data_IF_458992672287
#
_entry.id   IF_458992672287
#
_cell.length_a   1.000
_cell.length_b   1.000
_cell.length_c   1.000
_cell.angle_alpha   90.00
_cell.angle_beta   90.00
_cell.angle_gamma   90.00
#
_symmetry.space_group_name_H-M   'P 1'
#
loop_
_entity.id
_entity.type
_entity.pdbx_description
1 polymer ?
#
# COMPACT_ATOMS: atom_id res chain seq x y z
N UNK A 1 18.10 -15.01 4.91
CA UNK A 1 17.25 -15.40 3.69
C UNK A 1 17.50 -16.67 2.85
N UNK A 2 16.81 -17.67 2.50
CA UNK A 2 17.19 -19.21 1.86
C UNK A 2 18.01 -18.95 0.59
N UNK A 3 18.96 -19.82 0.74
CA UNK A 3 19.58 -19.83 -0.82
C UNK A 3 19.22 -19.89 -1.86
N UNK A 4 18.06 -20.69 -1.82
CA UNK A 4 17.18 -20.58 -2.95
C UNK A 4 16.63 -19.42 -3.72
N UNK A 5 16.16 -18.60 -2.79
CA UNK A 5 15.90 -16.94 -3.35
C UNK A 5 17.34 -16.34 -3.30
N UNK A 6 18.50 -16.33 -3.07
CA UNK A 6 19.85 -15.59 -3.24
C UNK A 6 19.98 -16.18 -4.70
N UNK A 7 20.01 -17.23 -4.97
CA UNK A 7 20.24 -18.22 -6.35
C UNK A 7 19.29 -17.49 -7.28
N UNK A 8 18.33 -17.31 -7.56
CA UNK A 8 17.67 -16.25 -7.94
C UNK A 8 18.36 -15.22 -8.83
N UNK A 9 19.30 -14.52 -8.01
CA UNK A 9 20.16 -13.57 -8.20
C UNK A 9 21.26 -14.11 -9.42
N UNK A 10 21.47 -14.82 -9.16
CA UNK A 10 22.32 -15.79 -10.58
C UNK A 10 21.52 -16.07 -11.96
N UNK A 11 22.09 -15.98 -13.31
CA UNK A 11 21.47 -15.88 -14.53
C UNK A 11 21.52 -17.37 -14.95
N UNK A 12 20.86 -18.66 -14.61
CA UNK A 12 20.46 -19.56 -14.97
C UNK A 12 20.96 -20.68 -15.65
N UNK A 13 20.85 -19.45 -16.70
CA UNK A 13 22.37 -20.00 -18.74
C UNK A 13 23.73 -19.79 -17.82
N UNK A 14 24.27 -19.09 -16.90
CA UNK A 14 25.85 -18.93 -16.11
C UNK A 14 25.90 -19.96 -15.41
N UNK A 15 25.30 -20.86 -15.06
CA UNK A 15 25.32 -22.14 -13.93
C UNK A 15 25.33 -23.23 -14.59
N UNK A 16 26.61 -24.18 -14.06
CA UNK A 16 27.13 -24.85 -14.85
C UNK A 16 27.08 -25.66 -13.73
N UNK A 17 27.35 -25.96 -12.83
CA UNK A 17 27.00 -26.82 -11.79
C UNK A 17 26.62 -26.78 -10.70
N UNK A 18 25.35 -27.38 -9.74
CA UNK A 18 25.13 -26.91 -9.20
C UNK A 18 25.25 -28.38 -7.69
N UNK A 19 26.00 -28.40 -6.38
CA UNK A 19 26.27 -29.44 -5.35
C UNK A 19 25.92 -29.23 -3.98
N UNK A 20 24.60 -28.53 -3.78
CA UNK A 20 24.35 -28.48 -2.38
C UNK A 20 23.33 -29.55 -1.83
N UNK A 21 23.86 -30.09 -0.59
CA UNK A 21 23.24 -30.90 0.42
C UNK A 21 21.57 -30.30 1.02
N UNK A 22 21.51 -28.90 0.93
CA UNK A 22 20.32 -28.23 1.42
C UNK A 22 19.94 -27.13 0.91
N UNK A 23 19.13 -26.77 0.29
CA UNK A 23 19.02 -25.61 -0.69
C UNK A 23 18.00 -24.86 0.13
N UNK A 24 17.51 -25.32 1.23
CA UNK A 24 16.45 -24.64 2.80
C UNK A 24 17.26 -23.36 3.24
N UNK A 25 18.43 -23.98 3.38
CA UNK A 25 19.84 -23.26 4.38
C UNK A 25 19.43 -21.76 4.14
N UNK A 26 18.89 -20.94 5.47
CA UNK A 26 19.20 -18.95 5.19
C UNK A 26 20.80 -19.24 5.32
N UNK A 27 20.87 -18.13 4.83
CA UNK A 27 21.95 -17.06 4.08
C UNK A 27 21.66 -15.82 5.23
N UNK A 28 22.64 -15.80 6.08
CA UNK A 28 22.92 -14.75 6.59
C UNK A 28 23.64 -13.04 5.90
N UNK A 29 25.03 -13.66 5.28
CA UNK A 29 25.84 -12.80 4.54
C UNK A 29 26.54 -13.36 3.31
N UNK A 30 27.19 -12.60 2.34
CA UNK A 30 27.57 -12.98 1.32
C UNK A 30 29.38 -12.05 1.35
N UNK A 31 30.21 -13.17 0.96
CA UNK A 31 31.79 -12.86 1.09
C UNK A 31 32.45 -13.06 0.33
N UNK A 32 33.33 -12.24 -0.04
CA UNK A 32 34.30 -12.33 -1.60
C UNK A 32 35.61 -12.80 -0.20
N UNK A 33 35.90 -14.13 -0.92
CA UNK A 33 36.91 -14.69 -0.44
C UNK A 33 38.10 -14.36 -1.29
N UNK A 34 39.03 -13.18 -0.75
CA UNK A 34 39.96 -12.86 -1.53
C UNK A 34 41.83 -12.66 -1.27
N UNK A 35 41.62 -13.76 0.06
CA UNK A 35 43.11 -13.25 0.44
C UNK A 35 43.68 -14.15 2.28
N UNK A 36 42.42 -14.09 2.98
CA UNK A 36 42.55 -14.41 4.25
C UNK A 36 41.93 -15.55 4.92
N UNK A 37 42.74 -16.72 5.37
CA UNK A 37 42.16 -18.11 6.11
C UNK A 37 41.11 -16.95 7.12
N UNK A 38 39.99 -16.85 6.93
CA UNK A 38 38.62 -17.15 7.97
C UNK A 38 37.70 -18.57 8.20
N UNK A 39 38.01 -18.68 10.02
CA UNK A 39 37.03 -19.89 9.93
C UNK A 39 35.93 -19.61 9.16
N UNK A 40 35.52 -20.50 8.18
CA UNK A 40 34.42 -21.46 7.12
C UNK A 40 33.05 -21.22 8.17
N UNK A 41 32.09 -20.24 8.17
CA UNK A 41 30.85 -20.24 9.27
C UNK A 41 29.69 -20.82 8.27
N UNK A 42 28.76 -21.81 9.34
CA UNK A 42 27.43 -21.94 8.49
C UNK A 42 26.81 -20.88 8.07
N UNK A 43 25.91 -20.62 7.47
CA UNK A 43 25.29 -19.73 6.37
C UNK A 43 25.65 -18.57 6.09
N UNK A 44 26.91 -18.52 5.60
CA UNK A 44 27.63 -18.00 4.60
C UNK A 44 27.98 -17.96 2.99
N UNK A 45 27.75 -17.67 2.42
CA UNK A 45 28.12 -17.45 1.20
C UNK A 45 29.95 -17.06 0.78
N UNK A 46 30.27 -18.06 0.06
CA UNK A 46 31.93 -17.62 -0.38
C UNK A 46 31.84 -17.44 -2.27
N UNK A 47 32.28 -15.97 -2.13
CA UNK A 47 32.08 -15.99 -3.80
C UNK A 47 33.90 -15.82 -3.86
N UNK A 48 34.02 -17.24 -4.67
CA UNK A 48 35.86 -17.32 -5.29
C UNK A 48 36.15 -17.99 -6.41
N UNK A 49 37.18 -17.54 -6.89
CA UNK A 49 37.64 -17.91 -8.20
C UNK A 49 38.45 -19.24 -7.84
N UNK A 50 38.91 -20.19 -9.11
CA UNK A 50 39.68 -21.01 -9.04
C UNK A 50 41.23 -20.65 -8.32
N UNK A 51 41.95 -19.79 -9.25
CA UNK A 51 43.18 -19.45 -8.31
C UNK A 51 43.33 -18.99 -6.91
N UNK A 52 41.91 -18.77 -5.87
CA UNK A 52 42.05 -18.49 -4.90
C UNK A 52 41.40 -19.77 -3.87
N UNK A 53 40.70 -20.45 -4.82
CA UNK A 53 40.24 -21.86 -3.99
C UNK A 53 41.90 -22.34 -3.54
N UNK A 54 42.21 -22.29 -4.87
CA UNK A 54 43.71 -23.30 -4.53
C UNK A 54 44.66 -22.59 -3.54
N UNK A 55 44.82 -21.06 -2.79
CA UNK A 55 45.36 -20.78 -2.13
C UNK A 55 45.13 -21.06 -0.65
N UNK A 56 43.72 -21.40 -0.74
CA UNK A 56 42.69 -21.67 0.88
C UNK A 56 42.82 -22.65 1.05
N UNK A 57 43.24 -23.39 0.28
CA UNK A 57 43.39 -25.35 0.74
C UNK A 57 42.55 -26.17 1.01
N UNK A 58 43.06 -26.79 1.85
CA UNK A 58 41.93 -28.12 2.11
C UNK A 58 41.05 -27.67 3.44
N UNK A 59 40.93 -26.33 3.58
CA UNK A 59 40.09 -26.07 4.94
C UNK A 59 38.80 -25.66 4.61
N UNK A 60 38.50 -25.28 3.41
CA UNK A 60 37.22 -25.19 2.42
C UNK A 60 36.91 -26.41 2.11
N UNK A 61 37.08 -27.51 2.26
CA UNK A 61 36.42 -28.66 1.57
C UNK A 61 35.57 -29.59 2.54
N UNK A 62 35.52 -29.42 3.74
CA UNK A 62 34.88 -30.21 4.70
C UNK A 62 34.21 -28.82 5.41
N UNK A 63 33.83 -27.87 5.19
CA UNK A 63 33.60 -26.27 5.42
C UNK A 63 32.11 -26.23 5.37
N UNK A 64 31.04 -26.18 6.23
CA UNK A 64 29.42 -26.28 6.25
C UNK A 64 29.04 -25.03 6.01
N UNK A 65 29.86 -23.97 4.81
CA UNK A 65 29.45 -22.65 3.88
C UNK A 65 29.32 -23.38 2.54
N UNK A 66 28.58 -22.34 1.73
CA UNK A 66 28.37 -22.49 0.72
C UNK A 66 29.22 -21.75 -0.52
N UNK A 67 30.14 -22.00 -1.40
CA UNK A 67 31.21 -21.75 -2.27
C UNK A 67 30.39 -21.77 -3.74
N UNK A 68 30.16 -20.28 -4.19
CA UNK A 68 30.15 -19.74 -5.90
C UNK A 68 31.55 -20.12 -6.27
N UNK A 69 32.00 -21.14 -6.88
CA UNK A 69 32.77 -21.29 -7.71
C UNK A 69 32.75 -20.40 -9.31
N UNK A 70 33.47 -19.16 -9.57
CA UNK A 70 33.46 -18.44 -10.58
C UNK A 70 34.64 -19.19 -11.60
N UNK A 71 33.80 -19.32 -12.90
CA UNK A 71 34.71 -19.72 -14.02
C UNK A 71 34.31 -20.89 -14.32
N UNK A 72 34.73 -21.27 -15.68
CA UNK A 72 34.54 -22.34 -16.31
C UNK A 72 34.65 -23.74 -15.44
N UNK A 73 33.62 -24.86 -15.66
CA UNK A 73 33.52 -25.95 -15.50
C UNK A 73 35.00 -26.50 -15.17
N UNK A 74 35.74 -26.43 -16.28
CA UNK A 74 37.26 -26.77 -16.94
C UNK A 74 37.99 -26.49 -15.88
N UNK A 75 37.94 -25.42 -15.66
CA UNK A 75 38.82 -24.88 -14.48
C UNK A 75 38.99 -25.51 -12.85
N UNK A 76 38.15 -26.50 -13.16
CA UNK A 76 37.61 -26.68 -11.50
C UNK A 76 37.64 -28.65 -11.98
N UNK A 77 37.66 -28.79 -12.99
CA UNK A 77 38.01 -30.27 -13.03
C UNK A 77 38.83 -31.30 -11.89
N UNK A 78 40.45 -30.60 -12.22
CA UNK A 78 40.83 -31.45 -11.31
C UNK A 78 41.22 -30.74 -9.95
N UNK A 79 40.73 -30.14 -9.48
CA UNK A 79 40.28 -29.65 -7.95
C UNK A 79 39.65 -30.51 -7.17
N UNK A 80 39.79 -30.62 -6.03
CA UNK A 80 39.59 -30.91 -4.70
C UNK A 80 37.82 -29.44 -4.75
N UNK A 81 36.69 -29.91 -4.80
CA UNK A 81 35.57 -29.14 -4.39
C UNK A 81 35.34 -28.99 -3.30
N UNK A 82 34.58 -28.09 -2.73
CA UNK A 82 33.74 -27.88 -1.38
C UNK A 82 32.51 -28.84 -1.11
N UNK A 83 32.19 -29.31 -0.07
CA UNK A 83 30.91 -30.27 0.12
C UNK A 83 30.05 -29.30 -0.65
N UNK A 84 29.71 -28.32 -0.86
CA UNK A 84 28.61 -27.11 -1.26
C UNK A 84 28.75 -26.44 -1.42
N UNK A 85 28.87 -26.21 -3.11
CA UNK A 85 29.20 -25.71 -3.79
C UNK A 85 28.18 -24.71 -5.17
N UNK A 86 28.75 -23.93 -5.84
CA UNK A 86 27.61 -23.52 -7.41
C UNK A 86 28.62 -22.77 -8.20
N UNK A 87 28.89 -23.91 -9.57
CA UNK A 87 30.04 -23.48 -10.37
C UNK A 87 29.10 -21.97 -11.74
N UNK A 88 29.76 -20.86 -11.47
CA UNK A 88 28.92 -19.96 -12.25
C UNK A 88 30.48 -19.46 -12.63
N UNK A 89 29.52 -19.55 -14.42
CA UNK A 89 30.43 -18.91 -15.67
C UNK A 89 30.31 -17.38 -15.58
N UNK A 90 31.52 -16.59 -15.01
CA UNK A 90 31.58 -15.23 -15.12
C UNK A 90 33.00 -14.90 -14.83
N UNK A 91 33.11 -14.13 -15.62
CA UNK A 91 34.65 -13.36 -15.59
C UNK A 91 34.80 -12.33 -14.92
N UNK A 92 33.59 -11.49 -14.13
CA UNK A 92 33.51 -10.33 -13.29
C UNK A 92 32.97 -11.07 -12.31
N UNK A 93 33.66 -11.46 -10.53
CA UNK A 93 33.60 -11.94 -9.77
C UNK A 93 33.20 -11.29 -8.69
N UNK A 94 33.10 -9.72 -8.98
CA UNK A 94 32.87 -8.49 -8.53
C UNK A 94 31.37 -8.06 -8.44
N UNK A 95 30.64 -8.09 -10.01
CA UNK A 95 29.42 -8.13 -10.14
C UNK A 95 28.79 -9.44 -9.84
N UNK A 96 29.16 -10.18 -9.92
CA UNK A 96 28.53 -11.50 -9.35
C UNK A 96 28.35 -11.03 -7.83
N UNK A 97 29.39 -11.24 -6.70
CA UNK A 97 29.33 -10.42 -5.95
C UNK A 97 28.52 -9.35 -5.35
N UNK A 98 28.18 -8.56 -6.20
CA UNK A 98 27.47 -7.10 -5.77
C UNK A 98 25.56 -7.72 -6.09
N UNK A 99 25.42 -8.70 -7.18
CA UNK A 99 24.30 -8.88 -7.13
C UNK A 99 23.83 -10.07 -6.17
N UNK A 100 24.34 -10.34 -5.60
CA UNK A 100 23.91 -11.36 -4.48
C UNK A 100 23.92 -10.37 -3.09
N UNK A 101 25.07 -9.90 -3.20
CA UNK A 101 25.16 -8.51 -1.82
C UNK A 101 23.79 -7.64 -1.67
N UNK A 102 23.56 -7.22 -3.04
CA UNK A 102 22.32 -6.21 -3.00
C UNK A 102 21.46 -7.10 -2.91
N UNK A 103 20.75 -8.19 -3.17
CA UNK A 103 19.86 -9.36 -3.10
C UNK A 103 19.57 -9.78 -1.14
N UNK A 104 20.41 -9.92 -1.14
CA UNK A 104 20.77 -10.22 0.62
C UNK A 104 20.13 -8.77 1.65
N UNK A 105 20.28 -7.74 0.96
CA UNK A 105 20.06 -6.41 1.72
C UNK A 105 18.56 -6.05 1.48
N UNK A 106 18.11 -6.65 -0.24
CA UNK A 106 16.89 -6.13 -0.50
C UNK A 106 15.84 -7.04 0.59
N UNK A 107 16.29 -8.29 0.40
CA UNK A 107 15.39 -9.18 1.68
C UNK A 107 15.41 -9.27 3.37
N UNK A 108 16.97 -8.48 3.25
CA UNK A 108 16.98 -8.59 4.55
C UNK A 108 15.73 -7.16 4.91
N UNK A 109 15.98 -5.89 4.18
CA UNK A 109 15.51 -5.08 4.43
C UNK A 109 13.90 -5.01 4.93
N UNK A 110 13.66 -6.29 3.54
CA UNK A 110 12.17 -6.63 3.57
C UNK A 110 11.32 -7.04 4.87
N UNK A 111 12.28 -8.22 5.50
CA UNK A 111 12.06 -8.78 6.63
C UNK A 111 12.10 -8.13 8.26
N UNK A 112 13.19 -7.12 8.38
CA UNK A 112 13.29 -6.28 9.19
C UNK A 112 11.76 -5.32 8.96
N UNK A 113 11.04 -4.94 7.95
CA UNK A 113 10.34 -3.89 7.96
C UNK A 113 8.45 -5.02 8.18
N UNK A 114 8.53 -5.71 7.40
CA UNK A 114 7.56 -6.91 8.24
C UNK A 114 7.47 -6.90 9.71
N UNK A 115 8.93 -7.62 10.50
CA UNK A 115 9.00 -7.51 11.99
C UNK A 115 8.83 -6.12 12.56
N UNK A 116 8.69 -4.89 12.35
CA UNK A 116 8.76 -3.49 12.74
C UNK A 116 7.37 -3.23 12.64
N UNK A 117 6.38 -3.50 11.10
CA UNK A 117 5.25 -3.12 11.17
C UNK A 117 4.58 -4.56 11.96
N UNK A 118 4.92 -6.07 12.38
CA UNK A 118 3.88 -6.73 12.62
C UNK A 118 3.86 -6.52 14.45
N UNK A 119 5.37 -6.05 15.13
CA UNK A 119 5.43 -5.51 16.28
C UNK A 119 4.21 -4.06 16.36
N UNK A 120 4.29 -3.12 15.48
CA UNK A 120 3.44 -2.07 15.78
C UNK A 120 1.94 -2.49 15.68
N UNK A 121 1.75 -3.70 15.06
CA UNK A 121 0.11 -4.03 14.57
C UNK A 121 -0.15 -4.89 15.89
N UNK A 122 0.52 -5.32 16.88
CA UNK A 122 0.19 -5.03 18.23
C UNK A 122 0.08 -4.65 19.06
N UNK A 123 1.15 -3.32 19.02
CA UNK A 123 1.67 -2.67 20.33
C UNK A 123 1.09 -1.47 19.89
N UNK A 124 0.11 -0.68 18.67
CA UNK A 124 -0.15 0.43 18.43
C UNK A 124 -1.35 0.58 18.74
N UNK A 125 -2.02 1.80 19.61
CA UNK A 125 -3.42 2.18 19.81
C UNK A 125 -4.13 2.92 18.71
N UNK A 126 -3.70 3.34 18.00
CA UNK A 126 -4.34 4.07 16.65
C UNK A 126 -3.71 3.43 14.88
N UNK A 127 -4.13 3.73 14.26
CA UNK A 127 -4.19 3.72 12.49
C UNK A 127 -3.20 4.28 12.59
N UNK A 128 -3.02 5.79 12.80
CA UNK A 128 -2.23 6.73 12.81
C UNK A 128 -0.22 6.31 13.33
N UNK A 129 -0.83 5.19 14.50
CA UNK A 129 0.98 4.95 14.89
C UNK A 129 1.52 4.14 13.82
N UNK A 130 0.81 3.15 13.41
CA UNK A 130 0.69 2.07 12.37
C UNK A 130 1.23 2.96 11.07
N UNK A 131 0.73 3.61 10.44
CA UNK A 131 1.32 4.11 9.03
C UNK A 131 2.40 5.07 9.74
N UNK A 132 2.80 6.09 10.86
CA UNK A 132 3.60 6.88 11.38
C UNK A 132 5.08 5.84 11.14
N UNK A 133 5.28 4.15 11.90
CA UNK A 133 5.94 3.36 11.73
C UNK A 133 6.47 3.12 10.13
N UNK A 134 5.44 2.73 9.53
CA UNK A 134 5.55 2.21 8.26
C UNK A 134 6.28 3.38 7.34
N UNK A 135 5.84 4.89 7.15
CA UNK A 135 6.52 5.75 7.13
C UNK A 135 8.14 6.21 7.36
N UNK A 136 8.30 5.52 8.16
CA UNK A 136 9.70 5.84 8.72
C UNK A 136 10.42 4.57 8.33
N UNK A 137 10.21 3.62 8.06
CA UNK A 137 10.52 2.45 7.30
C UNK A 137 11.06 2.81 5.71
N UNK A 138 9.64 3.30 5.06
CA UNK A 138 9.93 4.03 3.81
C UNK A 138 10.55 4.85 3.22
N UNK A 139 11.01 6.18 4.68
CA UNK A 139 11.47 6.93 4.81
C UNK A 139 10.71 7.90 3.75
N UNK A 140 9.29 7.94 3.44
CA UNK A 140 8.50 8.54 2.89
C UNK A 140 6.93 8.67 3.71
N UNK A 141 5.95 9.94 3.09
CA UNK A 141 5.13 10.33 3.89
C UNK A 141 3.98 8.97 2.90
N UNK A 142 3.25 8.68 4.00
CA UNK A 142 1.90 7.87 3.86
C UNK A 142 0.70 8.47 4.05
N UNK A 143 -0.61 8.52 3.07
CA UNK A 143 -1.55 8.79 3.15
C UNK A 143 -2.70 7.51 3.38
N UNK A 144 -3.37 7.71 3.92
CA UNK A 144 -4.84 6.84 3.70
C UNK A 144 -6.37 7.40 3.52
N UNK A 145 -6.76 7.22 2.31
CA UNK A 145 -8.03 7.52 1.90
C UNK A 145 -8.94 6.55 1.57
N UNK A 146 -10.41 7.05 1.72
CA UNK A 146 -11.52 6.46 1.78
C UNK A 146 -11.86 6.01 0.20
N UNK A 147 -12.85 5.28 -0.22
CA UNK A 147 -13.60 5.16 -1.73
C UNK A 147 -13.94 6.86 -2.02
N UNK A 148 -14.02 7.40 -1.32
CA UNK A 148 -14.45 8.58 -2.04
C UNK A 148 -13.33 9.91 -2.29
N UNK A 149 -12.15 9.24 -2.06
CA UNK A 149 -11.06 10.22 -2.28
C UNK A 149 -10.43 11.11 -0.79
N UNK A 150 -11.70 10.68 0.11
CA UNK A 150 -11.37 11.46 1.58
C UNK A 150 -10.08 11.26 2.19
N UNK A 151 -8.99 12.16 2.72
CA UNK A 151 -8.25 11.47 3.76
C UNK A 151 -8.52 11.34 4.80
N UNK A 152 -8.44 10.29 5.61
CA UNK A 152 -8.40 9.59 7.03
C UNK A 152 -7.81 9.59 7.36
N UNK A 153 -6.42 9.58 7.85
CA UNK A 153 -5.07 9.67 8.26
C UNK A 153 -3.80 10.01 7.75
N UNK A 154 -2.98 10.24 7.75
CA UNK A 154 -1.53 10.39 7.56
C UNK A 154 -0.29 10.59 7.95
N UNK A 155 0.20 10.12 7.90
CA UNK A 155 1.72 10.07 8.45
C UNK A 155 2.21 11.96 9.44
N UNK A 156 2.62 11.48 10.33
CA UNK A 156 3.06 13.19 10.98
C UNK A 156 4.67 13.79 9.65
N UNK A 157 4.69 14.51 9.83
CA UNK A 157 5.50 15.40 9.03
C UNK A 157 4.84 16.09 7.80
N UNK A 158 5.04 16.95 8.08
CA UNK A 158 4.20 17.58 7.17
C UNK A 158 3.99 18.54 5.93
N UNK A 159 5.11 19.04 5.64
CA UNK A 159 5.15 20.30 4.88
C UNK A 159 5.26 19.48 3.02
N UNK A 160 4.32 19.22 3.04
CA UNK A 160 4.27 18.32 1.60
C UNK A 160 4.39 19.56 0.77
N UNK A 161 4.74 19.23 -0.43
CA UNK A 161 5.27 20.50 -1.15
C UNK A 161 4.16 21.34 -2.18
N UNK A 162 4.15 22.19 -2.41
CA UNK A 162 3.60 23.15 -2.81
C UNK A 162 3.40 23.10 -4.60
N UNK A 163 3.82 21.71 -5.11
CA UNK A 163 4.18 21.28 -6.00
C UNK A 163 3.34 20.49 -7.31
N UNK A 164 2.87 20.02 -5.73
CA UNK A 164 1.46 18.89 -6.38
C UNK A 164 0.37 19.20 -5.87
N UNK A 165 -0.42 19.68 -6.90
CA UNK A 165 -1.76 20.35 -6.74
C UNK A 165 -3.21 19.43 -6.00
N UNK A 166 -2.73 17.73 -6.63
CA UNK A 166 -3.98 17.16 -6.06
C UNK A 166 -3.52 16.42 -4.48
N UNK A 167 -1.83 16.65 -4.03
CA UNK A 167 -1.99 16.09 -2.68
C UNK A 167 -2.08 17.75 -1.75
N UNK A 168 -1.45 19.11 -2.60
CA UNK A 168 -2.31 19.86 -1.86
C UNK A 168 -3.53 20.31 -1.23
N UNK A 169 -4.87 19.47 -2.37
CA UNK A 169 -5.97 19.41 -2.31
C UNK A 169 -6.26 18.57 -1.12
N UNK A 170 -5.55 17.61 -1.21
CA UNK A 170 -5.84 16.19 -0.21
C UNK A 170 -6.10 16.84 1.08
N UNK A 171 -4.39 17.42 1.62
CA UNK A 171 -4.19 17.98 2.69
C UNK A 171 -5.26 19.38 3.08
N UNK A 172 -5.34 20.28 2.34
CA UNK A 172 -6.37 21.35 2.58
C UNK A 172 -7.67 21.12 2.69
N UNK A 173 -8.26 20.46 2.17
CA UNK A 173 -9.68 20.25 2.08
C UNK A 173 -10.16 18.87 2.05
N UNK A 174 -9.21 17.98 2.64
CA UNK A 174 -9.15 16.77 3.52
C UNK A 174 -9.68 15.64 1.72
N UNK A 175 -9.97 15.99 0.71
CA UNK A 175 -10.49 15.06 -0.47
C UNK A 175 -9.61 15.77 -2.40
N UNK A 176 -9.57 15.43 -2.69
CA UNK A 176 -9.55 15.82 -4.21
C UNK A 176 -10.84 16.59 -5.11
N UNK A 177 -10.65 17.49 -5.20
CA UNK A 177 -11.64 18.72 -5.54
C UNK A 177 -12.21 17.88 -7.11
N UNK A 178 -13.30 18.58 -7.51
CA UNK A 178 -13.77 17.93 -8.87
C UNK A 178 -13.12 19.07 -10.01
N UNK A 179 -12.73 19.96 -9.21
CA UNK A 179 -11.89 20.58 -10.68
C UNK A 179 -10.55 19.88 -11.06
N UNK A 180 -9.90 19.39 -9.86
CA UNK A 180 -8.29 18.64 -10.28
C UNK A 180 -8.93 17.49 -10.55
N UNK A 181 -10.11 16.75 -10.14
CA UNK A 181 -10.32 15.34 -10.41
C UNK A 181 -10.52 15.30 -12.25
N UNK A 182 -11.36 16.01 -12.93
CA UNK A 182 -11.34 16.89 -14.30
C UNK A 182 -10.04 16.62 -14.35
N UNK A 183 -9.45 17.59 -14.45
CA UNK A 183 -8.08 18.69 -14.86
C UNK A 183 -7.08 17.26 -15.17
N UNK A 184 -6.95 16.13 -14.54
CA UNK A 184 -6.27 14.93 -14.14
C UNK A 184 -6.46 13.65 -14.47
N UNK A 185 -7.96 13.48 -15.11
CA UNK A 185 -8.38 12.75 -15.13
C UNK A 185 -8.01 11.82 -14.24
N UNK A 186 -8.50 11.88 -13.19
CA UNK A 186 -8.25 11.19 -11.32
C UNK A 186 -9.52 10.01 -11.73
N UNK A 187 -10.70 10.02 -12.09
CA UNK A 187 -11.28 9.00 -12.49
C UNK A 187 -10.81 7.65 -13.22
N UNK A 188 -9.31 7.51 -13.99
CA UNK A 188 -8.69 6.44 -14.65
C UNK A 188 -8.03 6.40 -13.31
N UNK A 189 -7.23 6.74 -12.69
CA UNK A 189 -6.66 6.60 -11.41
C UNK A 189 -7.26 5.84 -10.79
N UNK A 190 -8.37 6.04 -10.43
CA UNK A 190 -9.69 5.64 -9.62
C UNK A 190 -9.60 4.09 -9.85
N UNK A 191 -10.18 3.33 -11.11
CA UNK A 191 -10.51 2.90 -11.76
C UNK A 191 -9.13 1.39 -11.57
N UNK A 192 -8.04 2.35 -11.94
CA UNK A 192 -6.83 1.49 -12.15
C UNK A 192 -6.61 1.06 -10.76
N UNK A 193 -7.06 1.86 -9.82
CA UNK A 193 -6.36 1.78 -7.89
C UNK A 193 -7.59 0.41 -7.73
N UNK A 194 -8.92 0.34 -8.32
CA UNK A 194 -9.97 -0.48 -8.17
C UNK A 194 -9.85 -1.77 -8.21
N UNK A 195 -8.72 -2.02 -9.97
CA UNK A 195 -8.60 -3.06 -10.76
C UNK A 195 -7.21 -3.84 -10.28
N UNK A 196 -6.39 -2.70 -10.29
CA UNK A 196 -5.01 -3.57 -9.28
C UNK A 196 -5.18 -4.07 -7.91
N UNK A 197 -5.10 -5.01 -7.51
CA UNK A 197 -4.80 -6.51 -6.63
C UNK A 197 -3.34 -5.66 -5.83
N UNK A 198 -2.55 -5.53 -6.55
CA UNK A 198 -1.37 -5.54 -5.92
C UNK A 198 -0.92 -4.10 -5.48
N UNK A 199 0.15 -3.78 -4.89
CA UNK A 199 0.70 -2.32 -4.79
C UNK A 199 1.42 -2.38 -6.25
N UNK A 200 1.30 -0.97 -6.94
CA UNK A 200 1.70 -0.57 -8.33
C UNK A 200 2.10 1.19 -8.10
N UNK A 201 3.45 1.14 -9.17
CA UNK A 201 3.68 2.58 -9.31
C UNK A 201 2.94 3.50 -9.91
N UNK A 202 2.57 4.60 -9.47
CA UNK A 202 1.81 5.61 -10.29
C UNK A 202 3.21 7.09 -10.58
N UNK A 203 3.40 6.99 -12.03
CA UNK A 203 4.10 7.70 -12.36
C UNK A 203 3.13 8.97 -13.32
N UNK A 204 3.81 10.15 -13.30
CA UNK A 204 3.16 11.04 -14.06
C UNK A 204 3.98 12.04 -14.31
N UNK A 205 4.38 12.62 -15.47
CA UNK A 205 5.03 13.94 -15.88
C UNK A 205 5.36 15.04 -14.86
N UNK A 206 3.90 15.23 -14.58
CA UNK A 206 4.29 16.49 -13.75
C UNK A 206 3.77 15.84 -12.01
N UNK A 207 4.17 15.45 -11.48
CA UNK A 207 3.69 14.38 -10.16
C UNK A 207 4.42 14.15 -9.55
N UNK A 208 4.57 13.88 -8.56
CA UNK A 208 5.86 12.67 -7.97
C UNK A 208 4.93 11.31 -8.24
N UNK A 209 6.36 10.61 -8.09
CA UNK A 209 5.87 9.27 -8.11
C UNK A 209 5.17 8.52 -6.62
N UNK A 210 4.00 7.81 -6.92
CA UNK A 210 3.35 7.31 -5.98
C UNK A 210 3.36 5.55 -5.82
N UNK A 211 3.77 4.82 -4.78
CA UNK A 211 3.12 3.56 -4.92
C UNK A 211 1.69 4.18 -4.04
N UNK A 212 0.68 3.06 -4.94
CA UNK A 212 -0.90 3.17 -4.29
C UNK A 212 -1.44 1.64 -4.08
N UNK A 213 -1.75 1.42 -2.91
CA UNK A 213 -2.14 -0.18 -2.64
C UNK A 213 -3.70 -0.03 -2.53
N UNK A 214 -4.53 -0.60 -3.09
CA UNK A 214 -5.98 -0.81 -2.35
C UNK A 214 -6.29 -1.47 -1.26
N UNK A 215 -7.56 -1.06 -0.41
CA UNK A 215 -8.15 -1.55 1.01
C UNK A 215 -9.44 -2.64 0.68
N UNK A 216 -9.28 -3.58 0.96
CA UNK A 216 -10.87 -4.56 1.19
C UNK A 216 -10.41 -4.81 2.58
N UNK A 217 -11.92 -4.26 2.94
CA UNK A 217 -11.97 -4.86 4.53
C UNK A 217 -13.10 -5.66 4.42
N UNK A 218 -13.10 -6.62 5.28
CA UNK A 218 -14.48 -7.35 5.42
C UNK A 218 -14.99 -7.60 3.37
N UNK A 219 -14.38 -8.23 2.64
CA UNK A 219 -14.48 -8.49 1.60
C UNK A 219 -15.01 -6.99 1.14
N UNK A 220 -14.94 -5.71 1.61
CA UNK A 220 -15.86 -4.82 0.48
C UNK A 220 -14.40 -3.36 0.63
N UNK A 221 -14.69 -2.84 -0.75
CA UNK A 221 -13.79 -1.84 -0.87
C UNK A 221 -13.62 -1.06 -0.05
N UNK A 222 -12.67 -0.41 1.02
CA UNK A 222 -12.77 0.47 1.68
C UNK A 222 -12.06 2.02 1.35
N UNK A 223 -10.95 1.78 0.51
CA UNK A 223 -10.23 2.70 -0.35
C UNK A 223 -9.01 2.37 -0.54
N UNK A 224 -8.34 3.26 -0.48
CA UNK A 224 -6.89 2.59 -0.79
C UNK A 224 -6.31 3.83 0.40
N UNK A 225 -4.28 3.41 0.42
CA UNK A 225 -3.49 4.30 1.03
C UNK A 225 -2.39 4.29 -0.33
N UNK A 226 -1.65 5.31 -0.06
CA UNK A 226 -0.70 5.73 -0.93
C UNK A 226 0.46 6.18 0.20
N UNK A 227 2.09 5.83 -0.76
CA UNK A 227 3.26 6.52 -0.58
C UNK A 227 3.50 7.57 -1.60
N UNK A 228 4.41 8.56 -1.28
CA UNK A 228 4.87 9.57 -2.31
C UNK A 228 5.94 10.04 -2.31
N UNK A 229 7.09 9.93 -3.15
CA UNK A 229 8.29 10.29 -3.20
C UNK A 229 8.93 11.16 -3.31
N UNK A 230 8.72 11.56 -1.45
CA UNK A 230 8.70 13.36 -1.27
C UNK A 230 10.10 13.16 -0.43
N UNK A 231 10.49 12.45 -0.09
CA UNK A 231 11.62 12.53 0.82
C UNK A 231 13.15 11.89 -0.25
N UNK A 232 12.57 11.13 -0.83
CA UNK A 232 13.86 10.25 -1.70
C UNK A 232 12.79 9.57 -2.59
N UNK A 233 13.19 8.91 -4.06
CA UNK A 233 13.10 8.27 -4.55
C UNK A 233 12.58 6.85 -4.29
N UNK A 234 11.99 6.11 -4.68
CA UNK A 234 11.70 4.45 -4.12
C UNK A 234 12.26 3.79 -4.52
N UNK A 235 12.58 2.59 -3.83
CA UNK A 235 13.12 1.38 -3.58
C UNK A 235 12.76 0.36 -3.98
N UNK A 236 13.24 -0.76 -4.89
CA UNK A 236 12.49 -2.34 -5.26
C UNK A 236 11.61 -3.12 -3.83
N UNK A 237 12.54 -2.87 -3.17
CA UNK A 237 11.30 -3.65 -1.42
C UNK A 237 10.68 -2.33 -1.20
N UNK A 238 9.98 -1.26 -1.52
CA UNK A 238 8.97 -0.60 -1.13
C UNK A 238 7.91 -1.47 -1.52
N UNK A 239 7.43 -1.63 -2.52
CA UNK A 239 6.30 -2.69 -3.57
C UNK A 239 6.33 -4.06 -2.33
N UNK A 240 7.03 -4.57 -2.03
CA UNK A 240 6.70 -5.57 -1.43
C UNK A 240 6.28 -5.09 0.50
N UNK A 241 7.57 -3.99 0.71
CA UNK A 241 7.25 -3.39 2.37
C UNK A 241 5.64 -3.20 2.05
N UNK A 242 4.75 -2.38 1.03
CA UNK A 242 3.81 -1.65 0.87
C UNK A 242 2.41 -3.03 0.92
N UNK A 243 3.10 -4.07 0.18
CA UNK A 243 2.03 -5.16 0.22
C UNK A 243 1.79 -5.61 1.37
N UNK A 244 2.96 -5.97 2.11
CA UNK A 244 2.62 -6.45 3.79
C UNK A 244 1.80 -5.27 4.49
N UNK A 245 2.21 -3.94 4.57
CA UNK A 245 1.08 -3.55 5.43
C UNK A 245 -0.23 -2.66 5.08
N UNK A 246 -0.30 -3.32 3.84
CA UNK A 246 -1.90 -3.28 3.09
C UNK A 246 -2.50 -4.44 4.22
N UNK A 247 -1.93 -5.89 4.37
CA UNK A 247 -2.27 -6.82 5.04
C UNK A 247 -2.25 -6.65 6.74
N UNK A 248 -1.16 -5.72 6.90
CA UNK A 248 -1.60 -5.40 8.31
C UNK A 248 -2.41 -4.15 8.50
N UNK A 249 -2.72 -3.57 7.81
CA UNK A 249 -3.96 -2.57 7.56
C UNK A 249 -5.29 -3.11 7.47
N UNK A 250 -5.56 -4.06 6.77
CA UNK A 250 -6.93 -4.70 6.66
C UNK A 250 -7.17 -4.97 8.11
N UNK A 251 -6.17 -6.02 8.60
CA UNK A 251 -6.21 -6.98 9.79
C UNK A 251 -6.56 -5.85 10.92
N UNK A 252 -5.69 -4.42 11.01
CA UNK A 252 -6.22 -3.51 11.92
C UNK A 252 -7.40 -2.97 12.12
N UNK A 253 -8.23 -2.90 10.46
CA UNK A 253 -9.26 -2.22 10.38
C UNK A 253 -10.67 -3.20 11.01
N UNK A 254 -10.20 -4.58 10.62
CA UNK A 254 -11.19 -5.41 10.77
C UNK A 254 -11.18 -5.72 12.02
N UNK A 255 -10.09 -5.11 12.90
CA UNK A 255 -10.08 -6.03 13.83
C UNK A 255 -10.65 -4.81 15.12
N UNK A 256 -10.60 -3.90 14.75
CA UNK A 256 -10.81 -2.38 15.37
C UNK A 256 -12.40 -1.99 14.99
N UNK A 257 -13.13 -2.97 14.19
CA UNK A 257 -14.45 -2.52 13.33
C UNK A 257 -14.28 -0.75 12.53
N UNK A 258 -13.19 -0.62 12.24
CA UNK A 258 -13.36 0.46 11.89
C UNK A 258 -13.63 0.88 10.42
N UNK A 259 -14.97 0.52 10.03
CA UNK A 259 -15.46 1.34 9.29
C UNK A 259 -15.47 2.69 9.40
N UNK A 260 -15.62 3.67 8.32
CA UNK A 260 -16.19 5.21 8.30
C UNK A 260 -17.26 5.13 9.45
N UNK A 261 -17.24 5.82 9.95
CA UNK A 261 -18.40 6.26 10.76
C UNK A 261 -19.64 6.64 9.73
N UNK A 262 -19.39 7.41 8.73
CA UNK A 262 -20.48 7.68 7.60
C UNK A 262 -20.45 6.67 6.85
N UNK A 263 -20.03 5.41 6.43
CA UNK A 263 -20.58 4.23 6.36
C UNK A 263 -21.22 3.47 6.62
N UNK A 264 -21.47 3.45 8.48
CA UNK A 264 -22.19 2.42 8.87
C UNK A 264 -24.09 2.90 9.31
N UNK A 265 -24.11 4.18 9.22
CA UNK A 265 -25.25 5.37 9.30
C UNK A 265 -25.86 5.25 7.66
N UNK A 266 -24.59 5.54 6.62
CA UNK A 266 -24.94 4.97 5.42
C UNK A 266 -25.76 3.75 4.91
N UNK A 267 -24.98 2.75 5.13
CA UNK A 267 -25.28 1.48 5.05
C UNK A 267 -26.59 1.24 5.79
N UNK A 268 -27.44 1.54 6.78
CA UNK A 268 -28.13 1.57 7.35
C UNK A 268 -29.24 2.13 6.45
N UNK A 269 -28.89 3.65 6.24
CA UNK A 269 -30.13 4.08 5.30
C UNK A 269 -29.97 3.72 4.04
N UNK A 270 -29.10 3.25 3.53
CA UNK A 270 -28.86 2.38 2.12
C UNK A 270 -30.16 1.09 1.90
N UNK A 271 -29.33 0.45 2.94
CA UNK A 271 -30.49 -0.88 3.18
C UNK A 271 -32.00 -0.12 3.38
N UNK A 272 -32.31 0.71 4.45
CA UNK A 272 -33.84 0.84 4.18
C UNK A 272 -34.37 1.45 2.98
N UNK A 273 -33.75 2.13 2.52
CA UNK A 273 -34.16 2.64 1.63
C UNK A 273 -34.30 1.57 0.26
N UNK A 274 -33.70 0.37 0.42
CA UNK A 274 -33.61 -0.56 -0.66
C UNK A 274 -34.30 -1.81 -0.54
N UNK A 275 -35.60 -1.23 0.15
CA UNK A 275 -36.88 -2.01 0.78
C UNK A 275 -36.26 -3.12 2.11
N UNK A 276 -35.08 -2.89 2.85
CA UNK A 276 -34.73 -3.90 4.08
C UNK A 276 -36.37 -3.46 5.30
N UNK A 277 -37.14 -4.37 5.44
CA UNK A 277 -38.14 -3.82 5.74
C UNK A 277 -38.04 -4.28 7.65
N UNK A 278 -37.51 -2.62 8.15
CA UNK A 278 -36.97 -2.90 10.02
C UNK A 278 -38.04 -2.25 10.39
N UNK A 279 -38.15 -2.94 11.48
CA UNK A 279 -39.46 -2.51 12.40
C UNK A 279 -38.71 -0.91 13.45
N UNK A 280 -38.75 -0.39 13.58
CA UNK A 280 -38.98 0.94 14.03
C UNK A 280 -37.78 0.49 15.24
N UNK A 281 -38.23 -0.03 16.28
CA UNK A 281 -37.51 -0.77 17.04
C UNK A 281 -36.02 -1.32 16.60
N UNK A 282 -36.05 -2.19 15.69
CA UNK A 282 -34.36 -2.77 15.18
C UNK A 282 -33.65 -1.56 14.59
N UNK A 283 -34.90 -0.64 13.31
CA UNK A 283 -33.66 0.59 12.98
C UNK A 283 -33.10 1.45 14.39
N UNK A 284 -34.28 1.69 15.38
CA UNK A 284 -33.37 2.79 16.25
C UNK A 284 -32.10 2.04 16.68
N UNK A 285 -32.14 0.54 17.29
CA UNK A 285 -31.04 -0.19 17.93
C UNK A 285 -30.39 -0.51 17.04
N UNK A 286 -30.26 -0.60 15.99
CA UNK A 286 -29.16 -0.60 15.30
C UNK A 286 -28.22 1.00 15.27
N UNK A 287 -29.22 2.00 14.50
CA UNK A 287 -28.51 3.14 15.04
C UNK A 287 -27.78 3.80 16.05
N UNK A 288 -28.56 3.71 17.08
CA UNK A 288 -27.92 3.60 18.39
C UNK A 288 -26.31 2.76 18.82
N UNK A 289 -26.35 1.50 18.50
CA UNK A 289 -25.60 0.30 18.10
C UNK A 289 -23.86 1.42 16.79
N UNK A 290 -24.41 2.26 16.13
CA UNK A 290 -23.42 2.94 15.89
C UNK A 290 -23.25 4.63 15.62
N UNK A 291 -23.53 4.47 17.05
CA UNK A 291 -23.48 6.08 17.81
C UNK A 291 -24.07 7.20 17.22
N UNK A 292 -25.26 6.61 16.22
CA UNK A 292 -26.16 7.87 15.14
C UNK A 292 -26.97 7.86 16.31
N UNK A 293 -27.22 9.83 16.78
CA UNK A 293 -28.53 9.95 17.19
C UNK A 293 -29.47 10.37 16.71
N UNK A 294 -30.23 9.54 16.44
CA UNK A 294 -31.81 9.91 16.15
C UNK A 294 -32.48 10.97 16.27
N UNK A 295 -32.44 11.91 15.27
CA UNK A 295 -33.44 12.99 15.65
C UNK A 295 -34.96 12.56 15.18
N UNK A 296 -36.04 13.21 15.74
CA UNK A 296 -37.91 12.69 15.87
C UNK A 296 -38.01 12.98 14.20
N UNK A 297 -37.16 14.38 13.27
CA UNK A 297 -38.04 14.59 12.03
C UNK A 297 -36.47 14.68 10.97
N UNK A 298 -36.63 14.12 9.54
CA UNK A 298 -35.28 14.58 8.66
C UNK A 298 -35.97 15.39 7.36
N UNK A 299 -35.27 16.28 6.66
CA UNK A 299 -35.65 16.61 5.41
C UNK A 299 -34.46 15.15 4.59
N UNK A 300 -35.67 14.92 3.20
CA UNK A 300 -34.81 14.37 2.41
C UNK A 300 -34.27 14.79 0.99
N UNK A 301 -33.41 14.99 0.67
CA UNK A 301 -33.63 15.69 -0.28
C UNK A 301 -32.54 14.96 -1.58
N UNK A 302 -33.32 14.47 -2.57
CA UNK A 302 -32.89 13.87 -3.75
C UNK A 302 -31.74 15.12 -4.89
N UNK A 303 -30.85 14.92 -4.84
CA UNK A 303 -30.07 15.48 -5.97
C UNK A 303 -29.56 14.92 -7.27
N UNK A 304 -29.61 15.77 -8.40
CA UNK A 304 -29.55 14.72 -9.66
C UNK A 304 -29.20 15.82 -10.63
N UNK A 305 -28.07 15.30 -11.43
CA UNK A 305 -27.54 15.65 -12.62
C UNK A 305 -29.30 16.09 -13.24
N UNK A 306 -29.41 17.52 -14.14
CA UNK A 306 -30.20 17.70 -14.78
C UNK A 306 -30.72 16.98 -16.49
N UNK A 307 -29.73 15.89 -16.57
CA UNK A 307 -29.43 15.38 -18.16
C UNK A 307 -29.46 13.85 -17.56
N UNK A 308 -29.67 13.66 -16.52
CA UNK A 308 -30.08 12.14 -15.59
C UNK A 308 -28.66 11.04 -16.05
N UNK A 309 -27.95 11.71 -16.61
CA UNK A 309 -26.31 11.22 -17.51
C UNK A 309 -25.16 11.11 -16.69
N UNK A 310 -24.78 12.10 -15.89
CA UNK A 310 -23.56 12.16 -14.77
C UNK A 310 -23.19 10.92 -14.42
N UNK A 311 -22.00 10.54 -14.56
CA UNK A 311 -21.11 9.64 -14.17
C UNK A 311 -21.49 10.16 -12.53
N UNK A 312 -21.18 8.38 -12.19
CA UNK A 312 -21.35 8.24 -10.77
C UNK A 312 -20.06 8.82 -9.63
N UNK A 313 -19.17 8.87 -10.61
CA UNK A 313 -17.81 10.10 -10.27
C UNK A 313 -18.04 11.11 -10.16
N UNK A 314 -18.67 11.86 -10.96
CA UNK A 314 -19.21 13.28 -10.50
C UNK A 314 -20.08 13.59 -9.40
N UNK A 315 -20.77 12.37 -9.46
CA UNK A 315 -21.49 12.55 -7.84
C UNK A 315 -20.72 12.36 -7.08
N UNK A 316 -19.93 11.12 -6.77
CA UNK A 316 -19.08 11.13 -5.58
C UNK A 316 -18.12 12.76 -5.30
N UNK A 317 -17.89 13.18 -6.95
CA UNK A 317 -17.33 14.78 -6.51
C UNK A 317 -18.02 15.77 -5.74
N UNK A 318 -19.27 15.63 -6.14
CA UNK A 318 -20.26 16.16 -5.46
C UNK A 318 -20.64 16.01 -3.97
N UNK A 319 -20.90 15.09 -3.65
CA UNK A 319 -20.68 14.35 -2.55
C UNK A 319 -20.13 14.97 -1.41
N UNK A 320 -18.72 14.77 -1.83
CA UNK A 320 -16.97 15.01 -1.25
C UNK A 320 -17.58 16.80 -0.65
N UNK A 321 -17.77 17.33 -2.07
CA UNK A 321 -17.91 18.84 -1.45
C UNK A 321 -19.15 19.17 -0.96
N UNK A 322 -20.19 18.63 -1.09
CA UNK A 322 -21.34 19.29 0.09
C UNK A 322 -21.31 18.46 1.26
N UNK A 323 -20.27 17.43 1.65
CA UNK A 323 -20.45 17.15 2.88
C UNK A 323 -18.75 17.93 3.98
N UNK A 324 -18.40 18.71 3.20
CA UNK A 324 -17.57 20.01 3.55
C UNK A 324 -18.77 20.79 4.28
N UNK A 325 -19.07 20.95 3.36
CA UNK A 325 -20.30 22.49 3.10
C UNK A 325 -21.33 22.17 4.66
N UNK A 326 -21.85 20.58 4.82
CA UNK A 326 -22.69 20.03 5.33
C UNK A 326 -22.08 18.88 6.14
N UNK A 327 -21.25 19.24 7.19
CA UNK A 327 -20.76 18.37 7.95
C UNK A 327 -21.37 17.48 8.76
N UNK A 328 -22.57 17.69 9.63
CA UNK A 328 -23.43 16.82 10.16
C UNK A 328 -24.43 16.09 9.19
N UNK A 329 -24.43 16.54 8.01
CA UNK A 329 -25.78 16.08 6.36
C UNK A 329 -25.11 14.24 6.39
N UNK A 330 -26.38 13.44 6.82
CA UNK A 330 -25.77 12.19 5.65
C UNK A 330 -25.77 12.44 4.66
N UNK A 331 -24.73 12.17 3.48
CA UNK A 331 -25.12 12.13 2.10
C UNK A 331 -24.91 10.52 1.42
N UNK A 332 -26.39 10.32 0.89
CA UNK A 332 -25.58 8.53 -0.12
C UNK A 332 -26.02 9.21 -1.30
N UNK A 333 -25.13 8.24 -1.68
CA UNK A 333 -24.81 7.46 -3.50
C UNK A 333 -25.91 6.88 -3.52
N UNK A 334 -27.12 6.92 -4.20
CA UNK A 334 -28.39 5.88 -4.56
C UNK A 334 -28.63 5.84 -6.25
N UNK A 335 -28.52 5.09 -7.08
CA UNK A 335 -29.21 5.21 -8.45
C UNK A 335 -28.40 6.31 -8.82
N UNK A 336 -27.42 6.79 -9.07
CA UNK A 336 -26.34 7.98 -9.31
C UNK A 336 -27.31 9.39 -9.26
N UNK A 337 -27.66 9.53 -7.94
CA UNK A 337 -28.44 10.59 -7.21
C UNK A 337 -27.53 10.51 -5.60
N UNK A 338 -27.61 11.75 -5.56
CA UNK A 338 -27.22 12.11 -3.82
C UNK A 338 -28.27 12.22 -2.69
N UNK A 339 -28.90 11.62 -2.19
CA UNK A 339 -29.56 11.34 -1.40
C UNK A 339 -29.11 12.53 0.19
N UNK A 340 -29.64 13.71 0.37
CA UNK A 340 -29.31 14.04 1.82
C UNK A 340 -30.11 14.13 2.66
N UNK A 341 -29.68 13.73 4.07
CA UNK A 341 -30.94 13.62 5.45
C UNK A 341 -30.37 14.76 5.88
N UNK A 342 -31.34 15.58 6.14
CA UNK A 342 -31.01 17.29 6.87
C UNK A 342 -31.44 16.73 8.74
N UNK A 343 -31.79 17.26 9.72
CA UNK A 343 -32.02 17.26 10.70
C UNK A 343 -33.01 18.93 10.71
N UNK A 344 -33.81 19.05 11.15
CA UNK A 344 -35.08 19.89 11.01
C UNK A 344 -35.15 21.05 11.15
N UNK A 345 -33.62 20.98 12.51
CA UNK A 345 -33.19 22.10 13.05
C UNK A 345 -32.15 23.07 12.36
N UNK A 346 -31.34 22.30 11.14
CA UNK A 346 -30.82 22.97 10.30
C UNK A 346 -31.23 23.60 9.03
N UNK A 347 -32.23 23.26 8.72
CA UNK A 347 -32.77 23.52 7.00
C UNK A 347 -32.92 24.85 6.96
N UNK A 348 -32.98 25.29 7.62
CA UNK A 348 -33.61 27.07 7.38
C UNK A 348 -32.63 27.79 6.85
N UNK A 349 -30.99 27.62 7.41
CA UNK A 349 -29.78 27.75 7.12
C UNK A 349 -28.91 27.33 5.66
N UNK A 350 -29.27 26.32 5.68
CA UNK A 350 -28.64 25.15 4.92
C UNK A 350 -29.22 25.03 3.29
N UNK A 351 -30.66 25.77 3.06
CA UNK A 351 -31.38 26.26 1.78
C UNK A 351 -30.37 26.71 0.64
N UNK A 352 -30.47 28.59 1.14
CA UNK A 352 -29.56 28.98 0.18
C UNK A 352 -27.86 28.73 -0.19
N UNK A 353 -27.53 28.04 0.74
CA UNK A 353 -25.89 27.33 0.36
C UNK A 353 -26.40 26.22 -0.87
N UNK A 354 -27.53 25.40 -0.34
CA UNK A 354 -27.59 24.18 -1.26
C UNK A 354 -28.10 25.06 -2.77
N UNK A 355 -29.05 25.77 -2.89
CA UNK A 355 -29.17 26.77 -4.00
C UNK A 355 -27.78 27.40 -4.98
N UNK A 356 -27.25 27.77 -4.02
CA UNK A 356 -26.20 28.05 -4.86
C UNK A 356 -24.99 27.16 -5.52
N UNK A 357 -25.01 25.99 -4.49
CA UNK A 357 -24.59 25.00 -5.08
C UNK A 357 -24.85 24.20 -5.69
N UNK A 358 -26.48 23.99 -6.67
CA UNK A 358 -27.07 23.09 -7.17
C UNK A 358 -26.94 24.06 -8.68
N UNK A 359 -26.90 25.27 -8.30
CA UNK A 359 -26.88 26.67 -9.60
C UNK A 359 -25.39 26.15 -10.14
N UNK A 360 -24.31 26.40 -9.06
CA UNK A 360 -22.85 26.25 -9.43
C UNK A 360 -22.82 24.90 -10.75
N UNK A 361 -23.61 23.90 -10.49
CA UNK A 361 -23.25 22.57 -10.21
C UNK A 361 -23.60 22.13 -11.75
N UNK A 362 -25.08 22.78 -11.76
CA UNK A 362 -25.99 22.61 -13.11
C UNK A 362 -27.36 22.05 -12.55
N UNK A 363 -27.80 21.47 -11.10
CA UNK A 363 -28.18 20.02 -10.62
C UNK A 363 -29.73 20.38 -10.34
N UNK A 364 -30.19 19.81 -10.25
CA UNK A 364 -31.56 19.55 -9.51
C UNK A 364 -31.76 18.58 -8.17
N UNK A 365 -32.43 19.68 -7.42
CA UNK A 365 -32.97 18.85 -6.32
C UNK A 365 -34.80 18.82 -6.05
N UNK A 366 -34.87 17.79 -5.63
CA UNK A 366 -36.56 17.44 -5.27
C UNK A 366 -36.06 16.83 -3.87
N UNK A 367 -36.92 17.72 -3.05
CA UNK A 367 -37.67 17.42 -1.25
C UNK A 367 -38.76 16.98 -1.45
#
# INVERSE_FOLDING_TARGET
>A
MKLSVLTEALSAENIEEIHIKDMSQNICQVCNLSLTPVAFTKNIIYVVTAPVLLEVGDGCLEAPSIFILLGNLNDFIDMQKPENYIIYQSDAPGEVFTALLSKLNLESRILEAELAISRALFDCASIKDLLDVAASILGNPILLQDFTTRLLVHSANEVMAADDEILNSVFRMGYVTSELFQKYDYANVLEQIKNTPQTFLLKSPKKRERLICRLIVNRRYFGWFLTVAYNHPFKDSDIEIMNFLCGALQLFLEKENILPNTTRSENLLQELIQDAKYSEAEFKKRAEGFSWMLHDHYYIIAISDKTGKAESRMMMSYRNHLSLIFPEVIILEVNRKLILFFDTKEVGICLNVLEAFLEKYDLLAVC
#
